data_IF_058356125612
#
_entry.id   IF_058356125612
#
_cell.length_a   1.000
_cell.length_b   1.000
_cell.length_c   1.000
_cell.angle_alpha   90.00
_cell.angle_beta   90.00
_cell.angle_gamma   90.00
#
_symmetry.space_group_name_H-M   'P 1'
#
loop_
_entity.id
_entity.type
_entity.pdbx_description
1 polymer ?
#
# COMPACT_ATOMS: atom_id res chain seq x y z
N UNK A 1 17.22 4.60 -3.70
CA UNK A 1 16.97 4.65 -1.86
C UNK A 1 16.12 4.60 -1.61
N UNK A 2 14.76 3.62 -1.75
CA UNK A 2 13.00 3.61 -0.71
C UNK A 2 13.67 4.65 0.44
N UNK A 3 12.71 5.80 0.55
CA UNK A 3 12.32 6.10 1.85
C UNK A 3 11.85 5.38 2.87
N UNK A 4 11.61 3.87 2.68
CA UNK A 4 11.50 2.82 3.93
C UNK A 4 12.12 2.15 4.54
N UNK A 5 13.45 2.36 4.32
CA UNK A 5 14.44 1.56 5.01
C UNK A 5 14.32 1.70 6.21
N UNK A 6 13.71 2.79 6.40
CA UNK A 6 13.45 3.37 8.29
C UNK A 6 12.21 2.89 8.72
N UNK A 7 11.28 2.05 8.23
CA UNK A 7 9.65 2.10 8.75
C UNK A 7 10.23 0.39 8.46
N UNK A 8 10.08 -0.59 9.70
CA UNK A 8 10.16 -2.07 9.55
C UNK A 8 8.76 -2.47 8.99
N UNK A 9 8.54 -3.23 8.13
CA UNK A 9 7.53 -4.20 7.47
C UNK A 9 6.68 -4.34 8.17
N UNK A 10 6.60 -4.54 10.05
CA UNK A 10 6.17 -4.84 11.38
C UNK A 10 5.25 -3.73 11.51
N UNK A 11 5.42 -2.20 10.88
CA UNK A 11 5.07 -0.99 11.33
C UNK A 11 3.74 -1.22 10.08
N UNK A 12 3.73 -1.52 9.25
CA UNK A 12 2.82 -1.44 7.85
C UNK A 12 1.88 -1.82 8.38
N UNK A 13 0.39 -1.43 7.70
CA UNK A 13 -0.89 -1.71 7.97
C UNK A 13 -0.66 -2.46 6.68
N UNK A 14 -2.09 -3.43 6.59
CA UNK A 14 -2.19 -5.09 5.38
C UNK A 14 -2.46 -3.78 3.78
N UNK A 15 -3.00 -2.63 4.20
CA UNK A 15 -3.30 -1.59 3.09
C UNK A 15 -1.91 -1.00 2.95
N UNK A 16 -1.21 -0.89 4.02
CA UNK A 16 0.70 -0.39 3.41
C UNK A 16 1.18 -1.16 2.72
N UNK A 17 1.08 -2.70 3.14
CA UNK A 17 1.69 -3.94 2.67
C UNK A 17 1.36 -3.56 1.05
N UNK A 18 0.05 -3.59 0.79
CA UNK A 18 -0.50 -3.36 -1.02
C UNK A 18 0.44 -2.55 -1.37
N UNK A 19 0.56 -1.28 -0.90
CA UNK A 19 1.20 -0.47 -1.44
C UNK A 19 2.44 -0.09 -1.98
N UNK A 20 3.00 -0.94 -1.02
CA UNK A 20 4.97 -1.39 -1.07
C UNK A 20 4.67 -2.32 -2.69
N UNK A 21 4.06 -2.98 -2.17
CA UNK A 21 3.75 -4.04 -3.43
C UNK A 21 3.69 -3.68 -4.67
N UNK A 22 2.52 -2.64 -4.62
CA UNK A 22 2.20 -1.86 -5.97
C UNK A 22 3.14 -1.21 -6.55
N UNK A 23 4.08 0.10 -5.41
CA UNK A 23 5.34 0.29 -5.87
C UNK A 23 5.87 -0.41 -6.29
N UNK A 24 6.77 -1.42 -6.30
CA UNK A 24 7.57 -2.11 -6.44
C UNK A 24 7.39 -3.07 -7.69
N UNK A 25 6.14 -3.57 -7.86
CA UNK A 25 5.89 -4.46 -9.29
C UNK A 25 5.45 -3.05 -10.61
N UNK A 26 5.47 -1.80 -10.14
CA UNK A 26 5.05 -0.91 -11.31
C UNK A 26 6.39 -0.25 -11.17
N UNK A 27 7.38 -0.10 -10.46
CA UNK A 27 8.58 0.53 -10.82
C UNK A 27 8.28 2.14 -10.26
N UNK A 28 6.87 2.41 -9.26
CA UNK A 28 6.63 3.73 -8.89
C UNK A 28 7.02 4.40 -7.58
N UNK A 29 7.62 5.64 -7.89
CA UNK A 29 8.28 6.22 -6.71
C UNK A 29 6.98 6.71 -5.70
N UNK A 30 7.06 6.52 -4.32
CA UNK A 30 6.30 6.93 -3.60
C UNK A 30 5.64 8.33 -3.84
N UNK A 31 6.44 9.04 -4.64
CA UNK A 31 5.86 10.42 -4.64
C UNK A 31 4.73 10.36 -6.21
N UNK A 32 5.19 9.57 -6.71
CA UNK A 32 3.93 9.36 -7.85
C UNK A 32 2.84 8.50 -7.66
N UNK A 33 2.91 7.32 -6.50
CA UNK A 33 1.78 6.80 -6.11
C UNK A 33 1.04 8.07 -5.20
N UNK A 34 1.92 8.71 -4.40
CA UNK A 34 1.11 9.70 -3.30
C UNK A 34 0.37 10.50 -4.73
N UNK A 35 0.94 11.05 -5.87
CA UNK A 35 0.48 11.74 -6.82
C UNK A 35 -0.89 10.86 -7.70
N UNK A 36 -0.73 9.98 -8.29
CA UNK A 36 -1.53 9.15 -8.53
C UNK A 36 -3.08 9.00 -7.65
N UNK A 37 -2.45 8.81 -6.12
CA UNK A 37 -3.95 9.16 -5.25
C UNK A 37 -4.41 9.90 -5.04
N UNK A 38 -3.87 11.49 -5.48
CA UNK A 38 -4.04 13.15 -5.02
C UNK A 38 -4.16 13.05 -3.60
N UNK A 39 -3.11 12.27 -3.19
CA UNK A 39 -2.50 12.61 -1.12
C UNK A 39 -1.69 13.39 -1.66
N UNK A 40 -1.38 14.08 -0.70
CA UNK A 40 0.55 14.13 0.11
C UNK A 40 1.08 13.09 0.21
N UNK A 41 2.23 12.92 0.34
CA UNK A 41 3.54 12.51 0.90
C UNK A 41 2.91 11.52 2.05
N UNK A 42 3.03 12.74 2.72
CA UNK A 42 3.10 12.50 4.60
C UNK A 42 1.28 11.56 4.65
N UNK A 43 0.42 12.07 4.03
CA UNK A 43 -0.91 11.10 3.71
C UNK A 43 -0.93 9.83 3.54
N UNK A 44 -0.19 9.58 2.60
CA UNK A 44 0.31 8.33 2.17
C UNK A 44 0.84 7.37 3.13
N UNK A 45 1.69 7.86 3.82
CA UNK A 45 2.70 7.77 4.81
C UNK A 45 2.06 7.41 5.95
N UNK A 46 1.03 7.81 6.29
CA UNK A 46 0.08 7.85 7.47
C UNK A 46 -0.92 6.55 7.05
N UNK A 47 -1.20 6.56 5.79
CA UNK A 47 -2.28 5.41 5.47
C UNK A 47 -0.94 3.90 5.49
N UNK A 48 0.15 3.85 5.16
CA UNK A 48 0.82 2.94 5.38
C UNK A 48 1.05 1.96 7.02
N UNK A 49 0.94 2.80 7.78
CA UNK A 49 1.13 2.79 9.02
C UNK A 49 0.08 2.09 9.42
N UNK A 50 0.22 0.64 10.61
CA UNK A 50 -0.60 -0.18 11.20
C UNK A 50 -1.90 0.68 11.92
N UNK A 51 -1.16 2.10 12.54
CA UNK A 51 -1.93 2.54 13.41
C UNK A 51 -2.41 3.88 12.18
N UNK A 52 -2.51 4.14 11.25
CA UNK A 52 -3.08 4.52 10.13
C UNK A 52 -4.82 4.05 10.43
N UNK A 53 -5.60 4.98 10.33
CA UNK A 53 -6.56 4.93 9.48
C UNK A 53 -6.88 4.98 8.62
N UNK A 54 -6.53 4.34 6.90
CA UNK A 54 -6.56 4.09 5.88
C UNK A 54 -8.03 4.37 5.47
N UNK A 55 -8.56 5.70 5.45
CA UNK A 55 -10.24 5.95 5.39
C UNK A 55 -10.50 5.07 4.05
N UNK A 56 -12.11 4.84 4.02
CA UNK A 56 -12.78 4.36 3.00
C UNK A 56 -12.35 4.69 1.64
N UNK A 57 -11.45 6.11 1.38
CA UNK A 57 -10.96 6.17 0.25
C UNK A 57 -10.36 5.89 -0.57
N UNK A 58 -8.94 5.05 0.45
CA UNK A 58 -7.71 4.25 -0.25
C UNK A 58 -8.33 3.25 -1.25
N UNK A 59 -9.23 2.02 -0.83
CA UNK A 59 -9.54 1.31 -1.72
C UNK A 59 -10.07 1.36 -3.19
N UNK A 60 -11.34 2.59 -2.86
CA UNK A 60 -11.57 2.75 -4.29
C UNK A 60 -10.30 3.33 -5.43
N UNK A 61 -9.79 4.46 -4.86
CA UNK A 61 -8.72 5.61 -5.73
C UNK A 61 -7.17 4.26 -6.36
N UNK A 62 -7.07 3.10 -5.16
CA UNK A 62 -6.54 2.19 -5.44
C UNK A 62 -6.84 1.38 -6.75
N UNK A 63 -8.09 0.86 -6.77
CA UNK A 63 -8.90 0.25 -7.74
C UNK A 63 -9.51 1.16 -8.82
N UNK A 64 -9.26 2.50 -8.96
CA UNK A 64 -9.03 3.45 -10.05
C UNK A 64 -7.42 3.22 -10.72
N UNK A 65 -6.72 3.48 -9.82
CA UNK A 65 -4.88 3.36 -11.06
C UNK A 65 -4.73 1.66 -10.88
N UNK A 66 -5.46 0.90 -10.67
CA UNK A 66 -4.59 -0.30 -10.98
C UNK A 66 -5.90 -0.87 -12.24
N UNK A 67 -7.07 -0.21 -12.44
CA UNK A 67 -7.74 -0.13 -13.32
C UNK A 67 -8.58 -2.13 -13.44
N UNK A 68 -8.70 -1.72 -11.68
CA UNK A 68 -9.41 -3.06 -11.38
C UNK A 68 -10.94 -2.81 -10.01
N UNK A 69 -11.60 -3.50 -9.58
CA UNK A 69 -12.75 -3.70 -8.57
C UNK A 69 -11.81 -3.87 -7.73
N UNK A 70 -12.58 -2.68 -6.66
CA UNK A 70 -12.45 -2.90 -5.03
C UNK A 70 -12.70 -4.18 -4.02
N UNK A 71 -13.29 -5.01 -5.20
CA UNK A 71 -13.15 -6.33 -4.88
C UNK A 71 -11.34 -7.10 -4.78
N UNK A 72 -11.17 -7.20 -5.95
CA UNK A 72 -9.81 -7.36 -6.61
C UNK A 72 -8.51 -7.48 -5.50
N UNK A 73 -8.81 -5.60 -5.05
CA UNK A 73 -7.50 -4.83 -4.27
C UNK A 73 -8.06 -5.15 -2.73
N UNK A 74 -9.17 -5.61 -2.84
CA UNK A 74 -9.65 -6.78 -1.15
C UNK A 74 -8.96 -8.09 -1.36
N UNK A 75 -8.89 -8.59 -2.06
CA UNK A 75 -8.23 -10.12 -2.77
C UNK A 75 -6.55 -9.98 -2.72
N UNK A 76 -6.42 -8.64 -3.18
CA UNK A 76 -4.97 -8.68 -3.22
C UNK A 76 -4.39 -8.26 -1.75
N UNK A 77 -5.05 -7.52 -1.30
CA UNK A 77 -4.55 -6.90 0.46
C UNK A 77 -4.62 -8.35 1.46
N UNK A 78 -5.62 -9.59 1.10
CA UNK A 78 -5.13 -10.82 1.96
C UNK A 78 -4.12 -11.54 1.59
N UNK A 79 -4.21 -11.85 -0.18
CA UNK A 79 -2.93 -12.68 -0.81
C UNK A 79 -1.28 -12.17 -0.44
N UNK A 80 -1.82 -10.80 -0.26
CA UNK A 80 -0.02 -9.90 0.55
C UNK A 80 0.10 -10.62 1.74
N UNK A 81 -0.97 -10.54 2.92
CA UNK A 81 -0.94 -10.89 3.92
C UNK A 81 -0.39 -11.94 4.14
N UNK A 82 -0.83 -13.18 3.53
CA UNK A 82 -0.40 -14.80 3.29
C UNK A 82 0.77 -14.85 2.72
N UNK A 83 1.16 -14.01 1.83
CA UNK A 83 2.77 -14.39 1.15
C UNK A 83 3.46 -13.65 2.43
N UNK A 84 3.58 -12.36 2.71
CA UNK A 84 4.32 -12.03 4.12
C UNK A 84 4.49 -12.89 4.99
N UNK A 85 3.26 -14.04 5.73
CA UNK A 85 2.97 -14.56 6.54
C UNK A 85 4.08 -15.93 6.46
N UNK A 86 4.28 -16.06 5.25
CA UNK A 86 4.88 -17.34 4.39
C UNK A 86 6.01 -16.60 4.65
N UNK A 87 6.62 -16.37 3.96
CA UNK A 87 8.16 -15.39 3.83
C UNK A 87 9.09 -15.23 5.49
N UNK A 88 8.05 -15.10 6.21
CA UNK A 88 8.45 -14.65 7.85
C UNK A 88 8.54 -16.06 9.00
N UNK A 89 8.33 -17.38 7.87
CA UNK A 89 9.12 -19.06 8.92
C UNK A 89 10.16 -19.17 8.06
#
# INVERSE_FOLDING_TARGET
MNEFNRIKSEEFSEIGLLLLAVMDNNDLTFEQLANAMDISKAALRISCQKQGNPGQRIIPKLAEILDCTEGEIRRMIRENQLEQMHEHN
#
